data_IF_431389235327
#
_entry.id   IF_431389235327
#
_cell.length_a   1.000
_cell.length_b   1.000
_cell.length_c   1.000
_cell.angle_alpha   90.00
_cell.angle_beta   90.00
_cell.angle_gamma   90.00
#
_symmetry.space_group_name_H-M   'P 1'
#
loop_
_entity.id
_entity.type
_entity.pdbx_description
1 polymer ?
#
# COMPACT_ATOMS: atom_id res chain seq x y z
N UNK A 1 -18.21 3.87 3.57
CA UNK A 1 -18.56 2.94 5.27
C UNK A 1 -17.72 2.55 6.23
N UNK A 2 -16.66 2.63 5.82
CA UNK A 2 -15.31 2.59 6.65
C UNK A 2 -15.34 2.87 8.04
N UNK A 3 -15.31 4.42 7.29
CA UNK A 3 -15.15 5.57 8.84
C UNK A 3 -16.49 5.22 9.92
N UNK A 4 -17.51 4.84 9.88
CA UNK A 4 -19.28 4.82 10.48
C UNK A 4 -18.64 3.43 11.53
N UNK A 5 -17.86 2.46 10.48
CA UNK A 5 -17.80 1.62 11.42
C UNK A 5 -16.48 1.55 12.50
N UNK A 6 -15.37 2.56 11.94
CA UNK A 6 -14.80 3.12 12.79
C UNK A 6 -15.16 3.84 14.37
N UNK A 7 -15.78 4.34 13.80
CA UNK A 7 -16.55 5.47 15.13
C UNK A 7 -17.86 4.97 15.71
N UNK A 8 -18.07 3.70 14.98
CA UNK A 8 -19.44 2.89 16.07
C UNK A 8 -20.65 3.45 15.75
N UNK A 9 -21.11 4.35 15.03
CA UNK A 9 -21.97 5.16 13.91
C UNK A 9 -23.08 4.01 13.75
N UNK A 10 -22.21 2.94 13.31
CA UNK A 10 -23.19 2.03 12.88
C UNK A 10 -22.40 0.30 12.88
N UNK A 11 -23.38 -0.61 13.44
CA UNK A 11 -22.31 -2.02 13.75
C UNK A 11 -22.83 -2.78 12.97
N UNK A 12 -21.55 -3.46 12.39
CA UNK A 12 -21.43 -4.39 11.57
C UNK A 12 -22.50 -5.20 10.93
N UNK A 13 -23.01 -5.87 11.92
CA UNK A 13 -24.48 -6.58 11.59
C UNK A 13 -25.46 -6.42 10.80
N UNK A 14 -25.94 -4.63 11.10
CA UNK A 14 -26.86 -3.89 11.09
C UNK A 14 -26.23 -3.73 9.21
N UNK A 15 -25.15 -3.61 8.90
CA UNK A 15 -24.46 -3.54 7.40
C UNK A 15 -24.85 -5.17 6.78
N UNK A 16 -25.01 -6.50 7.23
CA UNK A 16 -24.77 -7.65 7.33
C UNK A 16 -26.86 -8.12 7.36
N UNK A 17 -27.16 -7.76 7.71
CA UNK A 17 -28.14 -8.04 8.13
C UNK A 17 -29.57 -7.91 6.55
N UNK A 18 -29.63 -7.06 5.47
CA UNK A 18 -29.80 -6.64 4.44
C UNK A 18 -29.78 -7.69 3.48
N UNK A 19 -28.33 -8.14 3.42
CA UNK A 19 -27.62 -9.00 2.65
C UNK A 19 -28.10 -10.16 1.93
N UNK A 20 -28.59 -10.65 0.45
CA UNK A 20 -29.25 -11.61 0.03
C UNK A 20 -27.59 -12.26 -0.52
N UNK A 21 -28.06 -13.28 -1.23
CA UNK A 21 -26.91 -14.16 -1.49
C UNK A 21 -26.22 -14.21 -2.91
N UNK A 22 -26.04 -12.74 -3.14
CA UNK A 22 -25.31 -12.27 -4.79
C UNK A 22 -24.13 -12.29 -4.55
N UNK A 23 -23.21 -12.96 -5.71
CA UNK A 23 -21.65 -12.65 -5.50
C UNK A 23 -21.20 -11.48 -4.83
N UNK A 24 -22.31 -9.74 -5.01
CA UNK A 24 -21.53 -8.88 -4.43
C UNK A 24 -21.56 -8.70 -2.83
N UNK A 25 -22.67 -9.70 -2.75
CA UNK A 25 -23.14 -9.54 -0.89
C UNK A 25 -22.06 -10.41 -0.67
N UNK A 26 -21.62 -11.47 -1.30
CA UNK A 26 -20.68 -12.50 -0.63
C UNK A 26 -19.40 -11.98 -0.42
N UNK A 27 -19.14 -10.73 -1.71
CA UNK A 27 -17.77 -10.23 -1.25
C UNK A 27 -17.67 -9.39 -0.11
N UNK A 28 -19.34 -8.22 -0.43
CA UNK A 28 -19.52 -7.71 0.97
C UNK A 28 -18.96 -7.86 2.37
N UNK A 29 -19.51 -9.06 2.58
CA UNK A 29 -19.59 -9.74 3.96
C UNK A 29 -18.01 -10.47 4.25
N UNK A 30 -16.54 -10.56 2.92
CA UNK A 30 -15.52 -10.82 3.40
C UNK A 30 -15.17 -9.83 3.47
N UNK A 31 -15.15 -8.38 3.47
CA UNK A 31 -14.85 -7.48 3.27
C UNK A 31 -15.10 -6.93 5.31
N UNK A 32 -16.25 -7.00 5.25
CA UNK A 32 -16.87 -6.92 7.25
C UNK A 32 -15.79 -8.16 7.74
N UNK A 33 -15.81 -9.35 7.18
CA UNK A 33 -15.13 -10.58 8.01
C UNK A 33 -13.29 -10.20 7.94
N UNK A 34 -12.93 -9.31 7.27
CA UNK A 34 -11.42 -8.92 7.28
C UNK A 34 -10.94 -8.13 8.29
N UNK A 35 -12.10 -7.10 8.30
CA UNK A 35 -12.02 -6.12 9.69
C UNK A 35 -12.03 -6.94 11.10
N UNK A 36 -13.15 -7.70 11.30
CA UNK A 36 -13.28 -8.82 12.33
C UNK A 36 -12.08 -9.48 12.80
N UNK A 37 -11.51 -10.33 11.35
CA UNK A 37 -9.87 -10.92 11.47
C UNK A 37 -9.20 -9.97 12.20
N UNK A 38 -8.96 -8.98 11.43
CA UNK A 38 -7.92 -8.24 12.28
C UNK A 38 -8.24 -7.58 13.41
N UNK A 39 -8.85 -7.24 13.84
CA UNK A 39 -9.13 -7.51 15.45
C UNK A 39 -8.95 -8.77 15.93
N UNK A 40 -9.38 -9.51 15.68
CA UNK A 40 -9.20 -11.17 16.78
C UNK A 40 -7.29 -10.95 16.64
N UNK A 41 -6.43 -11.14 15.78
CA UNK A 41 -5.04 -11.01 15.44
C UNK A 41 -4.45 -10.17 16.13
N UNK A 42 -5.37 -8.92 16.12
CA UNK A 42 -3.95 -8.40 17.26
C UNK A 42 -4.82 -8.07 19.01
N UNK A 43 -5.99 -8.50 19.07
CA UNK A 43 -6.19 -9.32 20.33
C UNK A 43 -5.56 -10.25 20.59
N UNK A 44 -5.56 -11.45 19.96
CA UNK A 44 -4.07 -12.17 20.39
C UNK A 44 -2.84 -12.06 20.07
N UNK A 45 -2.50 -10.92 19.69
CA UNK A 45 -1.34 -10.79 19.58
C UNK A 45 -0.70 -9.08 19.85
N UNK A 46 -0.79 -8.67 20.87
CA UNK A 46 -0.70 -7.20 21.18
C UNK A 46 0.47 -6.16 20.36
N UNK A 47 1.20 -6.89 21.03
CA UNK A 47 3.00 -6.89 20.14
C UNK A 47 3.10 -5.97 18.76
N UNK A 48 2.28 -6.92 17.96
CA UNK A 48 2.04 -6.52 16.59
C UNK A 48 1.50 -5.16 16.45
N UNK A 49 0.55 -4.03 17.08
CA UNK A 49 0.84 -2.96 16.87
C UNK A 49 2.04 -2.03 16.96
N UNK A 50 3.34 -2.80 17.21
CA UNK A 50 4.44 -2.07 16.66
C UNK A 50 5.63 -2.82 16.06
N UNK A 51 5.01 -3.91 16.66
CA UNK A 51 6.37 -5.23 15.77
C UNK A 51 5.86 -6.00 14.97
N UNK A 52 7.01 -6.91 14.51
CA UNK A 52 6.42 -7.81 13.35
C UNK A 52 5.63 -8.96 13.78
N UNK A 53 4.67 -9.33 12.80
CA UNK A 53 4.21 -10.70 13.50
C UNK A 53 4.64 -11.84 13.28
N UNK A 54 5.49 -11.56 11.99
CA UNK A 54 6.83 -12.77 11.53
C UNK A 54 8.42 -12.15 12.17
N UNK A 55 8.95 -12.29 13.19
CA UNK A 55 9.92 -11.87 13.77
C UNK A 55 11.18 -11.30 12.83
N UNK A 56 11.52 -12.96 11.70
CA UNK A 56 12.53 -12.54 10.80
C UNK A 56 12.79 -11.46 9.91
N UNK A 57 11.26 -10.72 9.98
CA UNK A 57 11.65 -9.42 8.91
C UNK A 57 11.65 -7.86 9.94
N UNK A 58 12.22 -8.40 10.95
CA UNK A 58 12.64 -7.23 11.99
C UNK A 58 14.45 -7.39 11.49
N UNK A 59 15.22 -8.21 10.83
CA UNK A 59 16.35 -8.54 10.74
C UNK A 59 16.74 -8.15 9.48
N UNK A 60 15.60 -7.59 8.36
CA UNK A 60 15.58 -7.28 6.83
C UNK A 60 16.41 -5.72 7.07
N UNK A 61 16.86 -5.72 5.73
CA UNK A 61 18.18 -4.09 5.90
C UNK A 61 16.67 -3.46 5.35
N UNK A 62 16.92 -2.08 6.15
CA UNK A 62 15.78 -0.55 5.65
C UNK A 62 16.56 0.37 5.88
N UNK A 63 15.90 1.14 4.78
CA UNK A 63 16.62 2.01 4.74
C UNK A 63 16.64 3.74 5.73
N UNK A 64 16.48 4.45 6.18
CA UNK A 64 16.18 5.26 7.22
C UNK A 64 15.49 6.55 6.70
N UNK A 65 14.36 6.99 7.15
CA UNK A 65 13.70 8.08 6.27
C UNK A 65 14.57 9.30 6.18
N UNK A 66 14.12 9.83 4.84
CA UNK A 66 14.72 10.59 3.95
C UNK A 66 13.93 11.65 3.28
N UNK A 67 14.58 11.83 2.10
CA UNK A 67 13.72 12.81 0.75
C UNK A 67 13.07 11.86 -0.02
N UNK A 68 13.54 10.79 0.16
CA UNK A 68 12.17 9.57 -0.40
C UNK A 68 11.35 9.69 0.05
N UNK A 69 11.22 9.67 1.50
CA UNK A 69 10.15 9.60 2.35
C UNK A 69 9.26 10.66 2.36
N UNK A 70 9.95 11.78 2.79
CA UNK A 70 9.34 13.01 2.51
C UNK A 70 8.45 13.35 0.65
N UNK A 71 8.93 12.92 0.12
CA UNK A 71 8.81 12.64 -1.39
C UNK A 71 7.35 11.52 -1.79
N UNK A 72 7.51 10.82 -1.05
CA UNK A 72 6.04 9.72 -0.90
C UNK A 72 5.08 10.22 -0.10
N UNK A 73 5.16 10.95 1.24
CA UNK A 73 4.51 11.46 2.22
C UNK A 73 3.73 13.07 1.47
N UNK A 74 4.60 13.44 0.25
CA UNK A 74 3.70 14.64 -0.44
C UNK A 74 3.45 14.71 -1.73
N UNK A 75 3.25 12.96 -2.03
CA UNK A 75 3.06 12.74 -3.37
C UNK A 75 3.84 13.50 -4.41
N UNK A 76 5.03 13.33 -4.35
CA UNK A 76 6.25 13.27 -5.08
C UNK A 76 7.01 12.48 -5.64
N UNK A 77 6.58 11.61 -5.69
CA UNK A 77 7.31 10.56 -5.78
C UNK A 77 7.87 9.70 -7.95
N UNK A 78 7.08 10.97 -8.10
CA UNK A 78 7.49 10.88 -9.90
C UNK A 78 6.28 9.96 -10.63
N UNK A 79 6.00 8.79 -9.55
CA UNK A 79 4.67 7.84 -9.93
C UNK A 79 3.85 8.46 -9.73
N UNK A 80 2.48 8.48 -11.11
CA UNK A 80 1.37 9.31 -11.26
C UNK A 80 0.35 8.34 -10.28
N UNK A 81 0.38 7.01 -10.49
CA UNK A 81 -0.66 6.48 -9.66
C UNK A 81 -0.72 6.51 -8.33
N UNK A 82 0.93 6.51 -7.65
CA UNK A 82 1.29 6.57 -6.28
C UNK A 82 1.00 8.05 -5.89
N UNK A 83 1.24 8.61 -6.76
CA UNK A 83 1.42 10.46 -6.41
C UNK A 83 -0.03 10.87 -6.23
N UNK A 84 -1.13 10.63 -7.10
CA UNK A 84 -2.37 10.84 -6.60
C UNK A 84 -3.08 9.95 -5.80
N UNK A 85 -2.85 8.99 -5.05
CA UNK A 85 -3.14 8.40 -4.19
C UNK A 85 -2.66 8.66 -3.03
N UNK A 86 -1.69 9.63 -2.88
CA UNK A 86 -0.78 10.05 -1.46
C UNK A 86 -1.48 11.72 -1.29
N UNK A 87 -1.79 12.27 -2.62
CA UNK A 87 -2.50 13.45 -2.56
C UNK A 87 -3.83 13.23 -2.23
N UNK A 88 -4.42 12.03 -2.82
CA UNK A 88 -6.13 12.31 -2.11
C UNK A 88 -5.88 11.62 -0.67
N UNK A 89 -5.42 10.86 0.03
CA UNK A 89 -5.18 10.52 1.62
C UNK A 89 -5.50 11.94 1.73
N UNK A 90 -4.20 12.95 1.82
CA UNK A 90 -3.94 14.44 2.43
C UNK A 90 -5.33 15.39 2.36
N UNK A 91 -5.61 15.18 1.09
CA UNK A 91 -7.16 16.18 0.77
C UNK A 91 -8.58 15.57 0.86
N UNK A 92 -8.35 14.13 1.51
CA UNK A 92 -10.07 13.96 1.51
C UNK A 92 -10.09 13.26 3.23
N UNK A 93 -8.45 12.49 3.64
CA UNK A 93 -9.03 11.80 4.48
C UNK A 93 -9.22 10.48 3.98
N UNK A 94 -9.14 10.21 3.09
CA UNK A 94 -9.57 8.70 2.81
C UNK A 94 -9.36 8.20 1.51
N UNK A 95 -8.84 7.21 1.21
CA UNK A 95 -8.38 6.15 -0.19
C UNK A 95 -8.80 5.30 -0.29
N UNK A 96 -8.84 4.43 -1.76
CA UNK A 96 -9.52 2.79 -2.02
C UNK A 96 -8.48 2.18 -1.57
N UNK A 97 -8.97 1.10 -1.09
CA UNK A 97 -8.16 -0.17 -0.74
C UNK A 97 -7.28 -0.76 -1.55
N UNK A 98 -7.60 -0.75 -2.71
CA UNK A 98 -6.18 -1.10 -4.10
C UNK A 98 -5.16 0.16 -3.72
N UNK A 99 -5.62 1.23 -3.41
CA UNK A 99 -4.65 2.86 -4.02
C UNK A 99 -3.36 2.46 -2.18
N UNK A 100 -4.13 1.89 -1.39
CA UNK A 100 -3.58 1.59 0.24
C UNK A 100 -2.54 0.38 -0.09
N UNK A 101 -3.07 -0.50 -1.07
CA UNK A 101 -1.97 -1.38 -1.45
C UNK A 101 -0.75 -1.03 -1.84
N UNK A 102 -0.84 -0.36 -2.92
CA UNK A 102 -0.10 0.33 -4.03
C UNK A 102 1.06 1.06 -3.14
N UNK A 103 0.30 2.62 -2.44
CA UNK A 103 1.55 3.50 -1.97
C UNK A 103 2.29 2.55 -0.94
N UNK A 104 1.58 1.31 -0.11
CA UNK A 104 2.34 0.75 0.72
C UNK A 104 3.34 -0.46 0.26
N UNK A 105 3.04 -0.90 -1.09
CA UNK A 105 4.17 -1.52 -1.62
C UNK A 105 5.48 -0.92 -1.83
N UNK A 106 5.19 0.25 -2.49
CA UNK A 106 6.13 1.31 -3.11
C UNK A 106 6.93 1.98 -1.92
N UNK A 107 6.23 2.23 -0.48
CA UNK A 107 7.04 2.82 0.37
C UNK A 107 7.94 1.26 0.79
N UNK A 108 7.29 0.00 1.20
CA UNK A 108 8.51 -0.87 1.60
C UNK A 108 9.14 -1.72 0.70
N UNK A 109 8.52 -2.15 -0.89
CA UNK A 109 9.79 -2.75 -1.73
C UNK A 109 10.31 -1.62 -2.65
N UNK A 110 9.92 -0.45 -3.00
CA UNK A 110 10.41 0.49 -4.02
C UNK A 110 11.54 1.77 -2.88
N UNK A 111 10.81 2.44 -2.17
CA UNK A 111 11.47 2.88 -1.26
C UNK A 111 12.41 2.16 0.12
N UNK A 112 12.28 1.45 0.37
CA UNK A 112 12.96 0.09 1.28
C UNK A 112 12.86 0.64 2.81
N UNK A 113 11.70 1.53 3.06
CA UNK A 113 11.42 1.78 4.24
C UNK A 113 10.31 1.25 5.31
N UNK A 114 10.73 1.01 6.22
CA UNK A 114 10.05 0.34 7.29
C UNK A 114 8.81 0.64 7.41
N UNK A 115 7.71 -0.45 7.22
CA UNK A 115 6.08 -0.25 7.45
C UNK A 115 5.71 0.53 8.28
N UNK A 116 6.17 0.79 9.63
CA UNK A 116 5.84 1.66 10.70
C UNK A 116 5.63 3.12 10.55
N UNK A 117 6.62 3.42 9.44
CA UNK A 117 6.58 4.88 8.63
C UNK A 117 5.29 5.45 8.49
N UNK A 118 5.10 4.40 7.00
CA UNK A 118 4.22 4.68 6.24
C UNK A 118 2.26 4.22 7.57
N UNK A 119 2.29 3.36 8.19
CA UNK A 119 1.28 3.36 9.17
C UNK A 119 1.18 4.26 10.19
N UNK A 120 2.34 4.85 10.84
CA UNK A 120 1.97 6.36 11.47
C UNK A 120 1.84 7.26 10.57
N UNK A 121 2.28 7.37 9.30
CA UNK A 121 1.46 8.48 8.58
C UNK A 121 -0.22 8.25 7.98
N UNK A 122 0.01 7.01 8.14
CA UNK A 122 -1.47 6.92 7.61
C UNK A 122 -2.84 6.90 9.18
N UNK A 123 -2.14 6.88 9.78
CA UNK A 123 -2.89 6.86 11.33
C UNK A 123 -3.33 8.91 11.38
N UNK A 124 -2.54 9.68 11.39
CA UNK A 124 -2.46 10.85 11.11
C UNK A 124 -3.41 11.49 9.91
N UNK A 125 -3.61 11.14 8.53
CA UNK A 125 -4.59 11.39 7.28
C UNK A 125 -5.67 10.71 7.21
N UNK A 126 -5.76 9.60 8.00
CA UNK A 126 -7.09 8.33 7.64
C UNK A 126 -8.63 9.18 8.23
N UNK A 127 -9.26 8.91 8.27
CA UNK A 127 -10.72 9.53 9.08
C UNK A 127 -11.60 7.80 9.45
N UNK A 128 -10.98 7.17 8.50
CA UNK A 128 -11.12 5.38 8.71
C UNK A 128 -10.11 5.13 9.60
N UNK A 129 -9.17 5.97 10.09
CA UNK A 129 -7.45 4.30 10.86
C UNK A 129 -8.38 3.92 12.05
N UNK A 130 -8.11 2.55 11.61
CA UNK A 130 -7.86 1.29 12.86
C UNK A 130 -6.96 0.62 13.01
N UNK A 131 -6.61 0.88 14.17
CA UNK A 131 -5.36 0.43 14.92
C UNK A 131 -5.38 -1.34 14.03
N UNK A 132 -6.49 -2.06 14.35
CA UNK A 132 -6.07 -3.80 13.63
C UNK A 132 -5.85 -3.44 12.00
N UNK A 133 -6.86 -3.22 11.89
CA UNK A 133 -6.79 -2.92 10.09
C UNK A 133 -5.77 -2.36 9.43
N UNK A 134 -5.49 -0.89 9.90
CA UNK A 134 -4.38 -0.16 9.64
C UNK A 134 -2.88 -0.72 9.32
N UNK A 135 -2.63 -1.41 10.88
CA UNK A 135 -1.27 -2.11 11.22
C UNK A 135 -0.87 -3.15 10.19
N UNK A 136 -2.64 -4.54 10.16
CA UNK A 136 -2.21 -5.43 10.09
C UNK A 136 -2.48 -5.47 8.21
N UNK A 137 -2.79 -4.42 7.83
CA UNK A 137 -2.58 -3.81 6.07
C UNK A 137 -1.33 -3.69 5.85
N UNK A 138 -0.98 -2.95 6.86
CA UNK A 138 0.40 -2.16 6.37
C UNK A 138 1.56 -4.08 6.66
N UNK A 139 1.50 -4.50 7.67
CA UNK A 139 2.21 -6.01 7.84
C UNK A 139 1.90 -6.91 6.65
N UNK A 140 0.51 -7.01 5.83
CA UNK A 140 0.36 -7.66 4.78
C UNK A 140 1.06 -7.78 3.44
N UNK A 141 1.08 -6.10 3.15
CA UNK A 141 1.90 -5.78 2.29
C UNK A 141 3.31 -5.91 2.54
N UNK A 142 3.83 -5.84 3.96
CA UNK A 142 5.35 -5.97 3.79
C UNK A 142 5.45 -7.05 3.98
N UNK A 143 4.77 -8.51 3.89
CA UNK A 143 5.04 -9.70 3.70
C UNK A 143 5.05 -10.22 5.08
N UNK A 144 4.81 -9.59 6.27
CA UNK A 144 5.14 -10.29 7.59
C UNK A 144 3.91 -10.40 8.50
N UNK A 145 2.86 -10.10 7.93
CA UNK A 145 1.84 -10.63 8.15
C UNK A 145 0.96 -12.08 8.53
N UNK A 146 -0.07 -12.28 9.21
CA UNK A 146 -1.33 -13.73 9.59
C UNK A 146 -1.14 -14.31 7.79
N UNK A 147 -1.24 -13.49 6.94
CA UNK A 147 -1.77 -14.33 5.45
C UNK A 147 -1.21 -12.96 4.66
N UNK A 148 0.12 -12.74 4.88
CA UNK A 148 0.32 -12.16 4.35
C UNK A 148 0.58 -11.81 2.39
N UNK A 149 0.51 -11.49 1.77
CA UNK A 149 1.38 -11.12 0.34
C UNK A 149 3.02 -11.62 0.12
N UNK A 150 3.04 -12.67 -0.48
CA UNK A 150 4.28 -13.08 -0.62
C UNK A 150 5.49 -11.60 -0.74
N UNK A 151 6.45 -11.58 0.28
CA UNK A 151 7.39 -10.33 0.04
C UNK A 151 7.80 -10.06 -1.53
N UNK A 152 8.12 -11.06 -1.95
CA UNK A 152 8.64 -11.14 -3.80
C UNK A 152 7.66 -10.97 -4.79
N UNK A 153 6.42 -10.40 -4.31
CA UNK A 153 5.17 -9.97 -5.37
C UNK A 153 5.36 -8.33 -4.72
N UNK A 154 6.24 -7.95 -5.45
CA UNK A 154 6.45 -6.16 -5.82
C UNK A 154 4.97 -5.60 -6.55
N UNK A 155 4.71 -5.21 -6.62
CA UNK A 155 3.40 -4.12 -7.15
C UNK A 155 4.09 -3.08 -8.44
N UNK A 156 4.14 -3.51 -9.59
CA UNK A 156 4.52 -2.43 -10.07
C UNK A 156 3.68 -1.00 -10.23
N UNK A 157 4.20 0.11 -9.95
CA UNK A 157 3.21 0.98 -9.65
C UNK A 157 2.44 1.47 -11.27
N UNK A 158 2.86 1.25 -12.28
CA UNK A 158 2.38 1.45 -13.45
C UNK A 158 1.58 0.72 -14.23
N UNK A 159 2.01 -0.73 -14.03
CA UNK A 159 0.92 -1.40 -13.98
C UNK A 159 -0.73 -1.46 -12.88
N UNK A 160 -0.85 -1.27 -12.23
CA UNK A 160 -1.34 -0.89 -11.34
C UNK A 160 -2.40 0.29 -12.06
N UNK A 161 -1.68 1.41 -12.23
CA UNK A 161 -2.20 2.57 -12.63
C UNK A 161 -2.85 1.92 -14.00
N UNK A 162 -2.01 1.44 -14.74
CA UNK A 162 -2.72 1.19 -16.09
C UNK A 162 -3.99 0.46 -15.96
N UNK A 163 -4.37 -0.41 -14.77
CA UNK A 163 -5.78 -1.46 -14.91
C UNK A 163 -6.30 -0.90 -14.21
N UNK A 164 -5.92 0.23 -12.99
CA UNK A 164 -7.18 0.45 -12.35
C UNK A 164 -8.13 2.18 -12.57
N UNK A 165 -7.04 2.77 -13.22
CA UNK A 165 -7.56 3.53 -13.89
C UNK A 165 -6.84 4.20 -15.63
N UNK A 166 -7.75 3.09 -16.25
CA UNK A 166 -7.51 2.77 -17.75
C UNK A 166 -7.52 3.99 -18.58
N UNK A 167 -8.06 5.38 -18.29
CA UNK A 167 -8.22 6.43 -18.72
C UNK A 167 -7.33 7.57 -17.98
N UNK A 168 -6.91 7.34 -16.81
CA UNK A 168 -6.23 8.88 -16.38
C UNK A 168 -7.16 9.67 -15.53
N UNK A 169 -7.99 9.41 -15.31
CA UNK A 169 -9.22 10.20 -14.61
C UNK A 169 -8.85 10.29 -13.05
N UNK A 170 -8.37 9.44 -12.42
CA UNK A 170 -7.88 9.02 -11.13
C UNK A 170 -6.61 10.40 -10.84
N UNK A 171 -5.69 9.76 -11.81
CA UNK A 171 -4.59 10.38 -11.96
C UNK A 171 -4.40 12.13 -12.15
N UNK A 172 -5.50 12.44 -13.30
CA UNK A 172 -5.54 13.94 -13.63
C UNK A 172 -6.11 14.80 -12.78
N UNK A 173 -7.18 13.89 -11.81
CA UNK A 173 -8.00 14.48 -10.39
C UNK A 173 -6.84 15.31 -9.54
N UNK A 174 -6.20 14.73 -8.81
CA UNK A 174 -5.13 14.74 -7.97
C UNK A 174 -3.72 15.08 -8.28
N UNK A 175 -3.24 15.28 -9.33
CA UNK A 175 -2.10 15.61 -10.27
C UNK A 175 -2.20 16.11 -11.42
N UNK A 176 -3.04 17.60 -11.04
CA UNK A 176 -3.47 18.37 -12.35
C UNK A 176 -2.40 18.84 -12.88
N UNK A 177 -0.87 18.87 -12.79
CA UNK A 177 0.64 19.23 -13.48
C UNK A 177 0.23 18.04 -14.83
N UNK A 178 -0.58 16.70 -14.79
CA UNK A 178 -0.41 15.92 -15.84
C UNK A 178 -1.47 16.22 -16.40
N UNK A 179 -2.63 16.92 -16.47
CA UNK A 179 -3.71 17.07 -16.89
C UNK A 179 -3.74 17.25 -18.67
N UNK A 180 -2.97 17.52 -18.90
CA UNK A 180 -2.28 17.83 -20.40
C UNK A 180 -2.52 16.22 -20.94
N UNK A 181 -2.27 15.23 -20.19
CA UNK A 181 -1.57 13.91 -20.96
C UNK A 181 -3.10 13.11 -21.00
N UNK A 182 -2.95 12.21 -22.13
CA UNK A 182 -4.46 11.55 -22.40
C UNK A 182 -4.25 10.29 -22.08
N UNK A 183 -5.18 9.70 -21.72
CA UNK A 183 -5.55 8.11 -21.50
C UNK A 183 -4.03 7.39 -20.89
N UNK A 184 -3.35 6.42 -21.57
CA UNK A 184 -2.88 5.30 -20.23
C UNK A 184 -1.50 6.34 -20.26
N UNK A 185 -0.79 6.77 -21.35
CA UNK A 185 0.40 7.25 -21.28
C UNK A 185 0.57 8.52 -20.00
N UNK A 186 -0.24 8.77 -19.32
CA UNK A 186 -0.36 9.80 -17.80
C UNK A 186 0.54 8.94 -16.72
N UNK A 187 0.33 7.49 -16.94
CA UNK A 187 1.48 6.65 -16.17
C UNK A 187 2.53 6.67 -16.02
N UNK A 188 2.97 7.18 -17.23
CA UNK A 188 4.36 7.28 -17.59
C UNK A 188 4.58 7.98 -18.72
N UNK A 189 4.94 9.36 -17.82
CA UNK A 189 5.80 10.92 -17.98
C UNK A 189 6.74 10.98 -19.13
N UNK A 190 7.15 10.25 -18.46
CA UNK A 190 8.70 10.14 -18.51
C UNK A 190 9.30 9.47 -20.29
N UNK A 191 8.05 8.74 -20.78
CA UNK A 191 7.91 8.32 -22.20
C UNK A 191 7.36 9.40 -22.95
N UNK A 192 7.09 10.50 -22.42
CA UNK A 192 5.88 11.19 -23.71
C UNK A 192 7.05 12.55 -23.56
N UNK A 193 6.94 13.38 -24.72
CA UNK A 193 7.47 14.22 -24.99
C UNK A 193 7.84 15.70 -23.83
N UNK A 194 6.35 15.54 -23.98
CA UNK A 194 5.90 16.89 -23.25
C UNK A 194 5.42 16.82 -21.73
N UNK A 195 5.68 15.11 -21.38
CA UNK A 195 5.51 14.99 -19.73
C UNK A 195 5.81 15.71 -18.83
N UNK A 196 6.96 16.29 -18.79
CA UNK A 196 7.19 17.19 -17.60
C UNK A 196 6.86 18.49 -17.91
N UNK A 197 6.22 18.80 -18.91
CA UNK A 197 5.90 20.48 -19.35
C UNK A 197 5.16 21.55 -18.52
N UNK A 198 4.72 20.79 -17.43
CA UNK A 198 3.56 21.51 -16.67
C UNK A 198 5.03 21.00 -14.76
N UNK A 199 5.73 21.07 -14.69
CA UNK A 199 6.62 20.81 -13.93
C UNK A 199 6.33 19.44 -12.70
N UNK A 200 6.02 18.31 -13.45
CA UNK A 200 6.09 17.34 -12.60
C UNK A 200 7.00 16.79 -12.09
N UNK A 201 7.25 16.07 -11.34
CA UNK A 201 8.69 15.76 -10.82
C UNK A 201 9.02 14.21 -11.24
N UNK A 202 10.60 14.22 -11.49
CA UNK A 202 10.39 13.21 -12.07
C UNK A 202 10.74 12.10 -11.18
N UNK A 203 11.24 10.82 -11.38
CA UNK A 203 11.15 9.61 -10.49
C UNK A 203 12.01 9.12 -9.75
N UNK A 204 12.07 9.50 -8.93
CA UNK A 204 12.79 9.23 -7.31
C UNK A 204 13.50 7.70 -7.40
N UNK A 205 12.94 6.96 -8.09
CA UNK A 205 13.90 5.44 -8.13
C UNK A 205 13.16 4.66 -9.18
N UNK A 206 14.26 3.69 -9.78
CA UNK A 206 14.08 3.37 -10.55
C UNK A 206 13.22 1.38 -10.23
N UNK A 207 11.55 1.37 -10.94
CA UNK A 207 10.89 0.14 -10.18
C UNK A 207 11.81 -1.18 -10.56
N UNK A 208 12.09 -1.26 -11.91
CA UNK A 208 12.81 -1.89 -12.02
C UNK A 208 14.07 -2.63 -11.60
N UNK A 209 15.18 -2.00 -10.58
CA UNK A 209 15.87 -1.69 -9.99
C UNK A 209 15.91 -2.05 -9.01
N UNK A 210 14.84 -1.25 -8.44
CA UNK A 210 14.22 -1.81 -6.59
C UNK A 210 13.53 -3.24 -5.78
N UNK A 211 12.94 -3.27 -7.30
CA UNK A 211 12.49 -4.67 -7.14
C UNK A 211 13.67 -5.72 -7.01
N UNK A 212 14.72 -5.36 -8.15
CA UNK A 212 15.89 -6.10 -7.68
C UNK A 212 16.62 -6.28 -6.58
N UNK A 213 16.54 -5.20 -5.57
CA UNK A 213 17.29 -4.66 -4.30
C UNK A 213 15.96 -5.53 -3.40
N UNK A 214 14.78 -5.17 -3.32
CA UNK A 214 13.90 -5.72 -2.65
C UNK A 214 13.82 -7.51 -2.37
N UNK A 215 14.42 -7.84 -3.51
CA UNK A 215 14.69 -9.44 -3.88
C UNK A 215 15.81 -9.91 -3.11
N UNK A 216 17.02 -9.20 -3.36
CA UNK A 216 18.15 -9.52 -2.26
C UNK A 216 18.09 -8.95 -1.06
N UNK A 217 17.24 -8.04 -0.41
CA UNK A 217 17.09 -7.93 0.94
C UNK A 217 16.54 -9.00 1.69
N UNK A 218 15.48 -9.46 1.09
CA UNK A 218 14.52 -10.72 0.97
C UNK A 218 15.41 -12.25 1.33
N UNK A 219 16.33 -11.95 0.57
CA UNK A 219 17.56 -13.30 0.37
C UNK A 219 18.15 -13.25 1.54
N UNK A 220 18.69 -11.94 2.26
CA UNK A 220 19.22 -11.70 3.18
C UNK A 220 18.45 -12.24 4.32
N UNK A 221 17.29 -12.22 4.24
CA UNK A 221 16.63 -13.03 5.56
C UNK A 221 16.32 -14.23 5.72
N UNK A 222 16.49 -14.89 4.53
CA UNK A 222 16.10 -16.51 4.15
C UNK A 222 16.89 -17.33 5.37
N UNK A 223 16.13 -18.07 5.90
CA UNK A 223 17.46 -18.84 6.74
C UNK A 223 18.13 -19.96 5.88
N UNK A 224 19.43 -19.86 5.72
CA UNK A 224 20.25 -20.76 4.95
C UNK A 224 19.79 -22.26 5.07
N UNK A 225 19.74 -22.82 3.67
CA UNK A 225 18.69 -24.19 3.16
C UNK A 225 19.74 -25.21 4.05
N UNK A 226 19.14 -25.98 5.14
CA UNK A 226 19.77 -27.12 5.81
C UNK A 226 20.71 -27.84 4.39
N UNK A 227 22.48 -28.07 5.14
CA UNK A 227 23.32 -28.72 3.79
C UNK A 227 22.70 -29.76 3.66
N UNK A 228 21.83 -30.84 2.53
CA UNK A 228 21.87 -31.89 2.26
C UNK A 228 22.67 -33.00 2.86
N UNK A 229 21.83 -34.13 3.61
CA UNK A 229 22.61 -34.80 4.14
C UNK A 229 24.02 -35.57 3.89
N UNK A 230 25.20 -35.18 4.06
CA UNK A 230 25.97 -35.94 3.01
C UNK A 230 25.77 -37.42 3.38
N UNK A 231 26.04 -38.54 2.35
CA UNK A 231 25.57 -39.83 1.69
C UNK A 231 26.59 -40.53 2.70
#
# INVERSE_FOLDING_TARGET
>A
MSAHLKWGEIHPRTLLAPLGQSKGHEVYRKEIAWREFYADVLFNNPHTESDYYAPQFAKMRYDPPGDKFKAWCEGKTGYPFVDAAMRQLVSEGWMHNRTRMVVASFLVKDLHLEWQLGERFFREHLVDYDVASNVHGWQWTAGCGTDASPYYRVFNPIEQGKRFDENGDYVRKYVPELAHLNGIEIHQPWEVLDGYLKGYPERIVDHATERLESLARLDEIKASKPLPPTK
#
